data_IF_115884183739
#
_entry.id   IF_115884183739
#
_cell.length_a   1.000
_cell.length_b   1.000
_cell.length_c   1.000
_cell.angle_alpha   90.00
_cell.angle_beta   90.00
_cell.angle_gamma   90.00
#
_symmetry.space_group_name_H-M   'P 1'
#
loop_
_entity.id
_entity.type
_entity.pdbx_description
1 polymer ?
#
# COMPACT_ATOMS: atom_id res chain seq x y z
N UNK A 1 26.07 3.51 -9.42
CA UNK A 1 25.37 3.27 -10.46
C UNK A 1 25.01 1.89 -10.83
N UNK A 2 25.88 1.22 -11.81
CA UNK A 2 26.41 0.48 -12.67
C UNK A 2 26.29 -0.83 -11.85
N UNK A 3 27.19 -0.89 -10.48
CA UNK A 3 26.94 -2.21 -10.29
C UNK A 3 25.75 -2.27 -9.19
N UNK A 4 24.46 -1.96 -8.92
CA UNK A 4 23.60 -2.15 -8.50
C UNK A 4 22.34 -2.72 -9.19
N UNK A 5 22.70 -2.15 -10.83
CA UNK A 5 21.92 -2.39 -12.07
C UNK A 5 22.32 -4.08 -12.56
N UNK A 6 24.27 -4.02 -12.31
CA UNK A 6 24.45 -5.40 -12.75
C UNK A 6 23.86 -6.50 -11.80
N UNK A 7 23.67 -6.64 -10.41
CA UNK A 7 23.82 -7.35 -9.58
C UNK A 7 21.96 -7.86 -9.68
N UNK A 8 21.58 -6.55 -10.02
CA UNK A 8 19.75 -6.94 -10.11
C UNK A 8 19.56 -7.51 -11.69
N UNK A 9 20.88 -7.54 -12.88
CA UNK A 9 20.49 -7.65 -13.99
C UNK A 9 20.68 -9.62 -14.07
N UNK A 10 21.96 -9.66 -13.20
CA UNK A 10 22.71 -11.22 -12.97
C UNK A 10 20.84 -11.76 -12.46
N UNK A 11 20.86 -11.58 -11.07
CA UNK A 11 19.33 -12.26 -10.21
C UNK A 11 17.99 -12.49 -11.27
N UNK A 12 18.18 -11.68 -12.33
CA UNK A 12 16.92 -11.50 -13.10
C UNK A 12 16.79 -12.61 -14.31
N UNK A 13 18.17 -12.98 -14.62
CA UNK A 13 19.15 -14.10 -15.63
C UNK A 13 19.22 -15.02 -15.16
N UNK A 14 19.60 -15.26 -13.48
CA UNK A 14 19.56 -16.33 -13.39
C UNK A 14 17.90 -17.11 -12.60
N UNK A 15 17.36 -16.14 -12.19
CA UNK A 15 15.73 -15.84 -12.06
C UNK A 15 15.12 -17.09 -13.19
N UNK A 16 15.28 -16.31 -14.40
CA UNK A 16 14.73 -16.48 -15.72
C UNK A 16 15.05 -17.98 -16.16
N UNK A 17 16.63 -17.89 -16.39
CA UNK A 17 17.15 -19.27 -16.65
C UNK A 17 16.17 -20.60 -15.34
N UNK A 18 16.62 -20.30 -14.04
CA UNK A 18 15.68 -21.09 -13.31
C UNK A 18 14.41 -21.75 -13.61
N UNK A 19 13.74 -20.86 -13.73
CA UNK A 19 11.63 -20.90 -14.15
C UNK A 19 12.08 -22.01 -15.89
N UNK A 20 12.67 -21.76 -16.65
CA UNK A 20 12.95 -22.69 -17.89
C UNK A 20 13.37 -23.75 -17.43
N UNK A 21 14.22 -24.08 -16.87
CA UNK A 21 14.60 -25.50 -17.13
C UNK A 21 13.85 -26.09 -15.84
N UNK A 22 13.10 -25.56 -14.86
CA UNK A 22 12.64 -26.32 -14.00
C UNK A 22 10.99 -26.34 -14.47
N UNK A 23 10.14 -25.59 -15.40
CA UNK A 23 9.16 -25.96 -16.22
C UNK A 23 9.65 -26.97 -17.23
N UNK A 24 10.80 -27.31 -18.01
CA UNK A 24 10.85 -28.51 -19.32
C UNK A 24 11.09 -29.65 -17.98
N UNK A 25 11.67 -29.73 -17.34
CA UNK A 25 11.65 -30.82 -16.40
C UNK A 25 10.20 -31.36 -15.85
N UNK A 26 9.77 -30.72 -15.11
CA UNK A 26 8.10 -31.06 -14.68
C UNK A 26 7.32 -31.59 -16.01
N UNK A 27 7.37 -30.42 -17.19
CA UNK A 27 6.62 -30.94 -18.56
C UNK A 27 7.24 -32.31 -19.09
N UNK A 28 8.58 -32.81 -18.99
CA UNK A 28 9.22 -33.64 -19.70
C UNK A 28 8.61 -34.94 -18.64
N UNK A 29 8.80 -35.06 -17.34
CA UNK A 29 8.54 -35.97 -16.33
C UNK A 29 6.67 -35.99 -16.59
N UNK A 30 5.95 -35.16 -16.60
CA UNK A 30 4.28 -35.33 -16.90
C UNK A 30 4.21 -35.67 -18.14
N UNK A 31 4.75 -35.23 -19.31
CA UNK A 31 4.22 -35.85 -20.63
C UNK A 31 5.00 -37.59 -20.73
N UNK A 32 6.09 -38.03 -19.72
CA UNK A 32 6.42 -39.36 -19.81
C UNK A 32 5.52 -40.04 -18.63
N UNK A 33 4.76 -39.29 -17.84
CA UNK A 33 4.33 -40.32 -16.69
C UNK A 33 2.67 -40.73 -17.43
N UNK A 34 2.05 -39.52 -18.03
CA UNK A 34 0.68 -40.01 -18.99
C UNK A 34 0.37 -41.18 -19.74
N UNK A 35 1.65 -41.60 -20.30
CA UNK A 35 1.81 -42.77 -21.05
C UNK A 35 1.68 -44.01 -20.28
N UNK A 36 1.76 -43.44 -18.78
CA UNK A 36 2.31 -45.49 -17.75
C UNK A 36 1.52 -45.07 -16.38
N UNK A 37 0.49 -44.89 -16.22
CA UNK A 37 0.18 -46.18 -14.97
C UNK A 37 -1.65 -46.04 -14.86
N UNK A 38 -1.92 -46.63 -15.83
CA UNK A 38 -3.45 -47.62 -15.01
C UNK A 38 -2.74 -48.69 -14.08
N UNK A 39 -2.70 -49.12 -13.09
CA UNK A 39 -2.60 -49.97 -12.30
C UNK A 39 -1.81 -49.48 -11.36
N UNK A 40 -2.13 -49.19 -9.96
CA UNK A 40 -2.03 -50.14 -8.93
C UNK A 40 -2.14 -49.30 -7.31
N UNK A 41 -3.05 -49.96 -6.61
CA UNK A 41 -3.50 -48.90 -5.10
C UNK A 41 -2.17 -49.53 -4.22
N UNK A 42 -2.70 -49.02 -3.29
CA UNK A 42 -1.73 -49.44 -1.65
C UNK A 42 0.01 -49.27 -1.37
N UNK A 43 0.54 -48.22 -1.33
CA UNK A 43 1.73 -48.01 -0.34
C UNK A 43 0.97 -46.51 0.49
N UNK A 44 0.48 -46.85 1.63
CA UNK A 44 0.39 -46.76 2.97
C UNK A 44 1.30 -45.51 2.94
N UNK A 45 0.13 -43.91 3.13
CA UNK A 45 0.25 -43.60 4.51
C UNK A 45 1.19 -43.97 5.59
N UNK A 46 2.47 -42.65 5.09
CA UNK A 46 2.70 -42.56 6.88
C UNK A 46 2.31 -41.27 7.15
N UNK A 47 1.55 -41.71 8.43
CA UNK A 47 1.62 -40.45 9.72
C UNK A 47 2.54 -39.57 9.86
N UNK A 48 2.67 -38.39 9.89
CA UNK A 48 1.73 -37.26 10.78
C UNK A 48 2.36 -35.54 10.30
N UNK A 49 2.04 -35.15 9.72
CA UNK A 49 2.35 -33.76 9.59
C UNK A 49 0.89 -32.29 9.09
N UNK A 50 0.02 -32.26 9.97
CA UNK A 50 -1.10 -31.23 9.70
C UNK A 50 -2.35 -31.50 8.80
N UNK A 51 -3.13 -31.80 9.77
CA UNK A 51 -5.06 -31.69 9.43
C UNK A 51 -5.31 -30.46 8.08
N UNK A 52 -4.40 -30.28 7.67
CA UNK A 52 -4.34 -28.91 6.52
C UNK A 52 -3.92 -29.33 5.32
N UNK A 53 -4.11 -29.67 4.54
CA UNK A 53 -3.90 -30.62 3.11
C UNK A 53 -2.75 -29.64 2.53
N UNK A 54 -1.41 -29.84 1.81
CA UNK A 54 -0.93 -29.46 1.18
C UNK A 54 -1.01 -28.14 0.46
N UNK A 55 -2.41 -28.19 -0.02
CA UNK A 55 -3.28 -27.09 -0.98
C UNK A 55 -3.10 -26.41 0.10
N UNK A 56 -3.64 -26.45 1.28
CA UNK A 56 -3.82 -24.87 2.22
C UNK A 56 -2.65 -24.21 2.53
N UNK A 57 -1.60 -24.95 2.43
CA UNK A 57 -0.14 -24.25 2.58
C UNK A 57 0.55 -23.51 0.94
N UNK A 58 0.19 -23.45 0.13
CA UNK A 58 -0.03 -23.12 -0.60
C UNK A 58 -0.88 -21.72 -0.70
N UNK A 59 -2.09 -21.97 -0.18
CA UNK A 59 -3.34 -20.99 -0.06
C UNK A 59 -2.59 -19.52 0.90
N UNK A 60 -1.96 -20.32 1.86
CA UNK A 60 -1.62 -19.38 3.32
C UNK A 60 -0.23 -18.66 3.17
N UNK A 61 0.98 -19.28 1.62
CA UNK A 61 1.74 -18.46 0.93
C UNK A 61 1.33 -17.35 0.60
N UNK A 62 0.11 -17.72 -0.36
CA UNK A 62 -0.43 -16.65 -1.39
C UNK A 62 -0.61 -15.43 -0.68
N UNK A 63 -1.69 -15.50 0.20
CA UNK A 63 -2.17 -14.50 1.14
C UNK A 63 -0.96 -13.65 1.89
N UNK A 64 0.12 -14.21 2.60
CA UNK A 64 1.07 -13.85 3.08
C UNK A 64 2.22 -12.82 2.02
N UNK A 65 2.30 -13.70 0.61
CA UNK A 65 2.79 -12.72 -0.34
C UNK A 65 1.81 -11.54 -0.76
N UNK A 66 0.57 -11.83 -0.74
CA UNK A 66 -0.33 -10.54 -1.70
C UNK A 66 -0.25 -9.37 -0.05
N UNK A 67 -0.03 -9.79 1.52
CA UNK A 67 -0.47 -8.86 2.73
C UNK A 67 0.94 -8.20 2.80
N UNK A 68 1.84 -8.68 1.92
CA UNK A 68 3.33 -8.63 2.01
C UNK A 68 3.74 -7.24 1.25
N UNK A 69 3.16 -7.23 -0.14
CA UNK A 69 3.26 -6.50 -1.49
C UNK A 69 2.43 -5.45 -1.05
N UNK A 70 1.13 -5.35 -0.67
CA UNK A 70 -0.33 -4.49 -0.16
C UNK A 70 0.50 -3.63 0.67
N UNK A 71 1.06 -4.10 2.21
CA UNK A 71 2.19 -3.50 2.72
C UNK A 71 3.13 -2.45 2.59
N UNK A 72 3.94 -3.35 1.43
CA UNK A 72 4.86 -2.36 0.39
C UNK A 72 4.40 -1.17 -0.39
N UNK A 73 3.26 -1.71 -1.01
CA UNK A 73 2.66 -0.52 -1.37
C UNK A 73 2.29 0.94 -0.79
N UNK A 74 1.70 0.36 0.33
CA UNK A 74 0.93 1.46 1.33
C UNK A 74 2.28 2.35 1.29
N UNK A 75 3.35 1.60 1.51
CA UNK A 75 4.56 2.61 2.07
C UNK A 75 5.34 3.14 1.08
N UNK A 76 4.79 3.30 0.06
CA UNK A 76 5.64 3.97 -1.04
C UNK A 76 4.41 4.92 -1.44
N UNK A 77 3.43 4.58 -1.19
CA UNK A 77 2.60 5.62 -1.82
C UNK A 77 2.76 6.59 -0.09
N UNK A 78 3.28 6.66 0.85
CA UNK A 78 3.52 7.67 1.48
C UNK A 78 4.44 8.52 1.25
N UNK A 79 5.37 7.99 0.49
CA UNK A 79 6.10 8.20 -0.31
C UNK A 79 6.09 9.19 -1.62
N UNK A 80 4.68 9.61 -1.92
CA UNK A 80 4.35 10.46 -2.89
C UNK A 80 3.63 11.37 -2.52
N UNK A 81 3.87 12.06 -1.31
CA UNK A 81 3.66 13.65 -0.55
C UNK A 81 4.72 14.17 0.12
N UNK A 82 6.44 14.14 -0.51
CA UNK A 82 7.60 14.87 0.32
C UNK A 82 8.28 14.97 -1.41
N UNK A 83 9.55 15.77 -1.78
CA UNK A 83 10.16 15.98 -2.41
C UNK A 83 11.49 15.30 -3.23
N UNK A 84 12.28 14.43 -1.87
CA UNK A 84 13.86 14.42 -2.22
C UNK A 84 14.47 12.66 -3.49
N UNK A 85 13.62 11.85 -2.72
CA UNK A 85 14.04 10.81 -2.31
C UNK A 85 13.37 9.15 -3.40
N UNK A 86 12.45 9.81 -3.92
CA UNK A 86 11.60 9.19 -4.01
C UNK A 86 10.49 8.29 -5.32
N UNK A 87 11.88 8.86 -6.44
CA UNK A 87 11.76 7.88 -8.19
C UNK A 87 12.11 6.19 -7.83
N UNK A 88 13.28 6.51 -7.06
CA UNK A 88 13.98 5.45 -7.00
C UNK A 88 13.34 4.07 -5.56
N UNK A 89 12.63 4.10 -4.58
CA UNK A 89 11.56 3.54 -4.15
C UNK A 89 10.39 2.91 -4.99
N UNK A 90 10.23 3.81 -5.34
CA UNK A 90 8.98 3.60 -6.26
C UNK A 90 9.34 2.67 -7.43
N UNK A 91 10.27 2.67 -8.03
CA UNK A 91 10.96 1.96 -9.34
C UNK A 91 11.13 0.23 -8.47
N UNK A 92 12.00 0.52 -7.11
CA UNK A 92 12.35 -0.89 -6.87
C UNK A 92 11.51 -1.77 -6.38
N UNK A 93 10.36 -1.17 -5.61
CA UNK A 93 8.96 -1.30 -5.37
C UNK A 93 8.53 -2.24 -6.82
N UNK A 94 7.52 -0.93 -7.82
CA UNK A 94 7.37 -2.17 -9.43
C UNK A 94 8.24 -3.21 -9.35
N UNK A 95 9.39 -3.23 -9.30
CA UNK A 95 10.20 -4.46 -9.60
C UNK A 95 10.47 -5.95 -8.76
N UNK A 96 9.93 -5.14 -7.36
CA UNK A 96 9.41 -6.54 -6.33
C UNK A 96 8.02 -7.45 -6.84
N UNK A 97 7.11 -5.59 -6.81
CA UNK A 97 5.64 -6.58 -7.52
C UNK A 97 6.07 -7.09 -8.80
N UNK A 98 6.56 -6.87 -9.53
CA UNK A 98 6.85 -7.95 -10.97
C UNK A 98 7.62 -9.15 -10.69
N UNK A 99 8.68 -9.35 -9.89
CA UNK A 99 9.17 -10.73 -8.80
C UNK A 99 7.75 -11.31 -8.16
N UNK A 100 6.83 -10.69 -7.45
CA UNK A 100 6.13 -11.50 -6.87
C UNK A 100 4.84 -11.56 -7.79
N UNK A 101 4.74 -11.26 -8.79
CA UNK A 101 3.70 -11.78 -9.71
C UNK A 101 4.19 -12.62 -10.45
N UNK A 102 5.17 -13.00 -10.65
CA UNK A 102 6.00 -14.42 -10.97
C UNK A 102 5.68 -15.47 -10.21
N UNK A 103 6.00 -14.96 -8.55
CA UNK A 103 5.48 -15.79 -7.58
C UNK A 103 4.30 -16.35 -7.82
N UNK A 104 3.61 -15.32 -7.30
CA UNK A 104 2.18 -15.57 -7.49
C UNK A 104 1.85 -16.66 -8.68
N UNK A 105 2.02 -16.78 -9.91
CA UNK A 105 1.89 -17.71 -10.90
C UNK A 105 2.01 -19.12 -10.45
N UNK A 106 3.69 -18.57 -9.94
CA UNK A 106 3.86 -20.18 -9.39
C UNK A 106 3.41 -21.29 -8.30
N UNK A 107 2.70 -20.17 -7.07
CA UNK A 107 2.01 -20.44 -6.08
C UNK A 107 0.49 -20.91 -6.86
N UNK A 108 -0.04 -20.53 -7.90
CA UNK A 108 -1.63 -20.74 -8.27
C UNK A 108 -1.30 -21.93 -9.47
N UNK A 109 0.26 -22.41 -10.26
CA UNK A 109 0.16 -23.96 -10.61
C UNK A 109 0.76 -24.80 -9.97
N UNK A 110 1.54 -24.64 -8.43
CA UNK A 110 0.99 -25.41 -7.61
C UNK A 110 0.04 -26.06 -6.89
N UNK A 111 -1.02 -24.73 -6.78
CA UNK A 111 -2.02 -25.02 -6.16
C UNK A 111 -2.99 -25.97 -7.14
N UNK A 112 -3.09 -26.20 -8.53
CA UNK A 112 -3.34 -26.98 -9.18
C UNK A 112 -2.52 -28.63 -9.24
N UNK A 113 -1.70 -28.65 -8.52
CA UNK A 113 -0.72 -30.09 -8.69
C UNK A 113 -1.66 -30.86 -7.81
N UNK A 114 -1.57 -32.30 -8.52
CA UNK A 114 -2.39 -32.90 -7.06
C UNK A 114 -1.71 -33.77 -6.29
N UNK A 115 -0.44 -34.08 -7.33
CA UNK A 115 0.43 -35.25 -7.01
C UNK A 115 1.30 -34.64 -5.57
N UNK A 116 1.38 -35.53 -4.55
CA UNK A 116 2.00 -34.62 -2.87
C UNK A 116 3.50 -35.21 -2.91
N UNK A 117 4.01 -35.51 -3.89
CA UNK A 117 5.92 -36.14 -3.76
C UNK A 117 6.12 -34.66 -4.41
N UNK A 118 5.42 -34.32 -5.93
CA UNK A 118 6.14 -32.79 -6.44
C UNK A 118 5.88 -31.84 -5.36
N UNK A 119 4.41 -31.62 -4.44
CA UNK A 119 4.22 -30.40 -3.61
C UNK A 119 4.92 -31.01 -2.43
N UNK A 120 5.63 -31.99 -1.37
CA UNK A 120 6.12 -32.18 -0.71
C UNK A 120 8.03 -31.35 -1.14
N UNK A 121 8.49 -31.73 -2.48
CA UNK A 121 9.30 -31.34 -3.03
C UNK A 121 9.69 -29.85 -2.92
N UNK A 122 8.45 -29.12 -3.79
CA UNK A 122 8.50 -27.80 -4.46
C UNK A 122 7.99 -26.60 -3.09
N UNK A 123 7.11 -27.16 -2.50
CA UNK A 123 7.22 -26.32 -1.26
C UNK A 123 7.54 -25.68 -0.81
N UNK A 124 8.52 -26.10 -0.10
CA UNK A 124 9.70 -25.12 0.68
C UNK A 124 10.76 -24.41 0.01
N UNK A 125 11.17 -24.80 -1.21
CA UNK A 125 11.83 -23.92 -2.22
C UNK A 125 10.43 -22.62 -2.32
N UNK A 126 9.27 -23.08 -2.52
CA UNK A 126 8.60 -21.55 -3.23
C UNK A 126 8.12 -20.94 -1.66
N UNK A 127 8.41 -21.42 -0.45
CA UNK A 127 8.09 -20.82 0.54
C UNK A 127 9.07 -20.06 0.45
N UNK A 128 11.02 -20.63 1.00
CA UNK A 128 11.90 -19.88 1.07
C UNK A 128 11.77 -18.36 -0.24
N UNK A 129 11.29 -18.37 -1.41
CA UNK A 129 11.11 -17.50 -2.08
C UNK A 129 10.41 -16.27 -1.60
N UNK A 130 9.03 -16.53 -1.06
CA UNK A 130 7.94 -15.80 -0.47
C UNK A 130 8.79 -14.93 0.68
N UNK A 131 9.47 -15.74 1.64
CA UNK A 131 10.28 -15.12 2.81
C UNK A 131 11.07 -14.51 2.26
N UNK A 132 11.97 -14.12 1.20
CA UNK A 132 12.81 -13.40 0.62
C UNK A 132 12.08 -12.29 0.41
N UNK A 133 11.31 -12.07 -0.54
CA UNK A 133 9.79 -11.17 -1.25
C UNK A 133 9.86 -9.73 0.30
N UNK A 134 9.01 -10.90 1.13
CA UNK A 134 8.82 -10.75 2.67
C UNK A 134 10.23 -9.53 3.50
N UNK A 135 11.08 -9.91 3.15
CA UNK A 135 12.14 -9.26 3.38
C UNK A 135 12.87 -8.19 2.55
N UNK A 136 12.72 -8.14 1.57
CA UNK A 136 12.76 -7.24 0.23
C UNK A 136 11.73 -6.02 1.17
N UNK A 137 10.37 -6.32 1.09
CA UNK A 137 9.60 -5.55 1.45
C UNK A 137 9.72 -4.56 2.49
N UNK A 138 10.45 -5.95 3.73
CA UNK A 138 10.29 -5.20 4.96
C UNK A 138 11.43 -4.22 4.99
N UNK A 139 12.32 -4.34 4.28
CA UNK A 139 13.38 -3.31 4.24
C UNK A 139 13.21 -2.38 3.61
N UNK A 140 12.10 -2.06 2.18
CA UNK A 140 11.76 -1.22 2.15
C UNK A 140 11.09 -0.10 2.67
N UNK A 141 10.18 -0.77 3.87
CA UNK A 141 8.66 -0.10 4.66
C UNK A 141 10.03 0.70 5.66
N UNK A 142 11.20 -0.28 6.03
CA UNK A 142 11.76 0.23 7.03
C UNK A 142 12.75 1.66 6.53
N UNK A 143 12.96 1.90 5.18
CA UNK A 143 13.72 2.91 4.18
C UNK A 143 12.77 4.00 4.15
N UNK A 144 11.79 3.78 3.83
CA UNK A 144 10.51 4.64 3.66
C UNK A 144 10.13 5.19 5.19
N UNK A 145 10.31 3.95 6.39
CA UNK A 145 9.86 4.97 7.54
C UNK A 145 10.53 6.02 8.15
N UNK A 146 12.09 5.40 7.58
CA UNK A 146 13.30 6.20 8.15
C UNK A 146 13.58 7.73 7.14
N UNK A 147 12.98 7.44 6.19
CA UNK A 147 13.09 8.54 4.73
C UNK A 147 11.70 9.91 5.20
N UNK A 148 10.89 9.34 6.46
CA UNK A 148 9.79 10.33 6.82
C UNK A 148 9.98 11.08 7.88
N UNK A 149 11.37 10.97 8.66
CA UNK A 149 11.45 11.40 10.05
C UNK A 149 10.62 11.13 10.56
N UNK A 150 11.23 11.45 12.07
CA UNK A 150 10.34 11.72 13.42
C UNK A 150 9.48 12.60 13.31
N UNK A 151 8.63 13.36 13.69
CA UNK A 151 8.10 14.32 13.57
C UNK A 151 8.14 14.61 14.63
N UNK A 152 9.73 16.42 14.33
CA UNK A 152 10.25 16.83 15.40
C UNK A 152 9.20 18.00 16.00
N UNK A 153 9.02 17.90 17.53
CA UNK A 153 8.49 18.93 18.60
C UNK A 153 8.37 19.83 17.72
N UNK A 154 9.32 20.55 16.83
CA UNK A 154 9.75 21.59 16.39
C UNK A 154 8.27 22.17 15.21
N UNK A 155 8.65 20.93 14.26
CA UNK A 155 7.63 20.51 13.42
C UNK A 155 5.75 20.48 13.63
N UNK A 156 5.78 20.43 14.76
CA UNK A 156 4.44 20.58 15.46
C UNK A 156 4.07 21.85 15.77
N UNK A 157 5.06 22.18 16.38
CA UNK A 157 4.66 23.59 17.70
C UNK A 157 4.35 24.78 15.87
N UNK A 158 5.52 24.29 15.01
CA UNK A 158 5.34 25.29 13.77
C UNK A 158 4.24 25.00 13.21
N UNK A 159 3.53 23.98 13.05
CA UNK A 159 2.14 23.92 12.92
C UNK A 159 1.19 24.50 13.55
N UNK A 160 1.44 24.04 14.99
CA UNK A 160 0.11 24.94 15.84
C UNK A 160 0.04 26.18 15.73
N UNK A 161 1.07 26.96 15.63
CA UNK A 161 2.00 28.34 15.53
C UNK A 161 1.09 29.06 14.33
N UNK A 162 0.94 27.98 13.21
CA UNK A 162 0.50 28.42 11.33
C UNK A 162 -0.87 28.33 11.64
N UNK A 163 -1.50 27.27 12.43
CA UNK A 163 -3.43 27.06 12.32
C UNK A 163 -3.86 27.97 13.44
N UNK A 164 -2.90 28.75 14.64
CA UNK A 164 -3.66 29.14 15.81
C UNK A 164 -3.65 30.74 14.76
N UNK A 165 -2.63 31.08 14.12
CA UNK A 165 -2.29 32.60 13.21
C UNK A 165 -3.95 32.39 12.21
N UNK A 166 -4.36 31.17 11.28
CA UNK A 166 -5.79 31.06 10.49
C UNK A 166 -6.31 31.42 11.43
N UNK A 167 -6.71 30.68 12.57
CA UNK A 167 -7.75 31.05 13.40
C UNK A 167 -7.82 32.08 13.68
N UNK A 168 -6.96 32.67 14.29
CA UNK A 168 -7.09 34.37 13.97
C UNK A 168 -7.42 35.14 12.91
N UNK A 169 -6.96 34.70 12.02
CA UNK A 169 -6.93 35.82 11.16
C UNK A 169 -8.95 35.20 10.28
N UNK A 170 -9.47 33.96 10.83
CA UNK A 170 -10.87 33.68 10.61
C UNK A 170 -11.70 34.77 11.69
N UNK A 171 -11.19 34.87 12.61
CA UNK A 171 -11.63 35.04 13.89
C UNK A 171 -11.68 37.10 13.56
N UNK A 172 -10.44 37.35 13.10
CA UNK A 172 -10.54 38.73 12.62
C UNK A 172 -11.60 39.15 11.05
N UNK A 173 -11.44 38.72 10.52
CA UNK A 173 -12.53 38.60 9.37
C UNK A 173 -13.93 38.72 9.76
N UNK A 174 -14.24 37.57 10.67
CA UNK A 174 -15.69 37.11 10.92
C UNK A 174 -16.27 39.03 11.78
N UNK A 175 -15.42 39.64 12.21
CA UNK A 175 -15.46 40.39 12.85
C UNK A 175 -15.63 41.97 12.33
N UNK A 176 -14.81 41.69 11.44
CA UNK A 176 -14.47 42.75 10.40
C UNK A 176 -16.09 42.73 9.73
N UNK A 177 -16.46 41.71 9.23
CA UNK A 177 -17.76 41.34 8.83
C UNK A 177 -18.92 41.85 9.27
N UNK A 178 -18.89 41.38 10.96
CA UNK A 178 -19.80 42.32 11.50
C UNK A 178 -20.19 43.49 12.25
N UNK A 179 -18.28 44.12 12.01
CA UNK A 179 -18.50 45.44 11.77
C UNK A 179 -18.99 46.52 10.78
N UNK A 180 -18.63 45.60 9.44
CA UNK A 180 -19.49 45.92 8.29
C UNK A 180 -20.90 46.21 8.38
N UNK A 181 -21.31 45.44 8.60
CA UNK A 181 -22.72 44.99 8.88
C UNK A 181 -23.55 45.98 9.95
N UNK A 182 -22.97 46.27 10.98
CA UNK A 182 -23.88 46.90 12.40
C UNK A 182 -23.41 48.30 11.39
N UNK A 183 -22.71 48.98 10.55
CA UNK A 183 -22.69 50.23 9.63
C UNK A 183 -24.23 50.45 9.09
N UNK A 184 -24.17 49.43 7.94
CA UNK A 184 -25.34 49.39 7.52
C UNK A 184 -26.92 49.35 8.79
N UNK A 185 -27.03 48.96 9.92
CA UNK A 185 -28.40 49.10 10.61
C UNK A 185 -28.26 50.49 11.56
N UNK A 186 -28.27 51.72 10.42
CA UNK A 186 -28.71 53.39 11.16
C UNK A 186 -29.91 52.92 10.94
N UNK A 187 -30.35 53.29 12.65
CA UNK A 187 -31.81 53.53 12.70
C UNK A 187 -32.44 54.49 12.40
N UNK A 188 -33.59 54.35 11.59
CA UNK A 188 -34.35 55.24 10.96
C UNK A 188 -34.79 56.50 11.78
N UNK A 189 -34.72 57.78 10.99
CA UNK A 189 -34.83 59.13 11.53
C UNK A 189 -36.10 59.01 12.01
N UNK A 190 -36.62 58.63 13.12
CA UNK A 190 -38.07 58.77 14.07
C UNK A 190 -38.59 60.33 13.42
N UNK A 191 -39.28 60.45 12.41
CA UNK A 191 -39.63 61.78 11.87
C UNK A 191 -40.36 62.16 13.12
N UNK A 192 -39.38 63.31 13.12
CA UNK A 192 -40.02 64.47 13.98
C UNK A 192 -41.19 65.35 13.72
N UNK A 193 -42.70 65.14 13.61
CA UNK A 193 -43.60 65.35 13.65
C UNK A 193 -43.57 66.39 13.73
N UNK A 194 -43.10 67.71 13.20
CA UNK A 194 -43.40 69.34 14.16
C UNK A 194 -44.60 69.65 14.02
N UNK A 195 -45.17 69.20 15.13
CA UNK A 195 -46.54 70.20 15.24
C UNK A 195 -46.23 71.20 15.88
N UNK A 196 -46.11 71.98 15.04
CA UNK A 196 -46.44 73.81 15.39
C UNK A 196 -46.63 74.15 14.39
N UNK A 197 -47.60 74.70 14.07
CA UNK A 197 -48.43 76.00 13.53
C UNK A 197 -49.84 75.63 13.01
N UNK A 198 -50.87 75.74 13.52
CA UNK A 198 -52.41 76.45 12.49
C UNK A 198 -52.70 77.31 14.11
N UNK A 199 -52.25 79.06 13.33
CA UNK A 199 -52.79 79.49 14.75
C UNK A 199 -54.24 79.93 13.69
N UNK A 200 -55.17 80.38 14.97
CA UNK A 200 -56.22 80.93 14.55
C UNK A 200 -57.37 80.84 16.26
N UNK A 201 -57.36 82.19 16.56
CA UNK A 201 -58.33 82.78 16.46
C UNK A 201 -59.78 81.85 17.29
N UNK A 202 -60.47 82.53 18.74
CA UNK A 202 -61.43 84.01 18.70
C UNK A 202 -61.64 83.66 19.92
N UNK A 203 -61.52 84.96 20.20
CA UNK A 203 -62.70 85.73 20.84
C UNK A 203 -62.20 85.50 23.12
#
# INVERSE_FOLDING_TARGET
>A
MSVIAGVLLSLLVIALLGILIGVLIVRAVYRSIRRNRTINGAVLRTRTAFTWGPQQQVLRLRMRLNDSLESGRAAVELTLRSDGLRGELVRLFKRIQAEGATLESQLRLLQSETDSAVLTAELPVVRGRVEQVEGLVRRLRSAVSSGLGAPSDDALDALRADVDREVAAIHAGIQELHTLNSFDGRPEPRRQTTNRLYGGNES
#
